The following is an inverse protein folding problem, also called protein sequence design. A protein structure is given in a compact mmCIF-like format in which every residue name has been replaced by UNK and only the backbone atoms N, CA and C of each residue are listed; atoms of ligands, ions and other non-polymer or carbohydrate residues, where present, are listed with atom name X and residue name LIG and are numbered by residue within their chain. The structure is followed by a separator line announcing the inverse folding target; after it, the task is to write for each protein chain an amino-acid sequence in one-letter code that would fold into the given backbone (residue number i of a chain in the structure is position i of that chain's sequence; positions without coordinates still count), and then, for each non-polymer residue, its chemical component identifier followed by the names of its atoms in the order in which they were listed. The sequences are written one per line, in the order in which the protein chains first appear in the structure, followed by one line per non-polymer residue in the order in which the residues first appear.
data_IF_227709396131
#
_entry.id   IF_227709396131
#
_cell.length_a   1.000
_cell.length_b   1.000
_cell.length_c   1.000
_cell.angle_alpha   90.00
_cell.angle_beta   90.00
_cell.angle_gamma   90.00
#
_symmetry.space_group_name_H-M   'P 1'
#
loop_
_entity.id
_entity.type
_entity.pdbx_description
1 polymer ?
#
# COMPACT_ATOMS: atom_id res chain seq x y z
N UNK A 1 0.83 25.61 3.80
CA UNK A 1 -0.04 26.07 4.64
C UNK A 1 0.68 25.46 5.89
N UNK A 2 0.08 26.04 7.01
CA UNK A 2 1.54 26.04 8.40
C UNK A 2 0.94 24.78 8.85
N UNK A 3 1.83 24.19 10.06
CA UNK A 3 1.29 22.99 10.70
C UNK A 3 0.07 22.82 11.28
N UNK A 4 0.07 24.46 12.13
CA UNK A 4 -1.06 24.87 13.08
C UNK A 4 -2.09 25.13 11.96
N UNK A 5 -2.38 25.23 11.03
CA UNK A 5 -3.51 25.43 10.25
C UNK A 5 -4.55 24.49 9.81
N UNK A 6 -3.59 23.06 9.88
CA UNK A 6 -4.24 21.32 9.49
C UNK A 6 -5.03 20.95 10.46
N UNK A 7 -6.33 20.82 10.33
CA UNK A 7 -6.88 20.64 11.14
C UNK A 7 -7.82 19.24 10.59
N UNK A 8 -7.83 18.83 9.68
CA UNK A 8 -8.25 17.31 8.94
C UNK A 8 -7.29 16.69 7.90
N UNK A 9 -7.12 15.36 8.76
CA UNK A 9 -5.81 14.80 7.58
C UNK A 9 -6.38 13.33 6.88
N UNK A 10 -6.46 12.92 5.69
CA UNK A 10 -6.55 11.95 4.96
C UNK A 10 -5.38 10.85 4.94
N UNK A 11 -5.22 9.74 5.84
CA UNK A 11 -3.84 9.16 6.09
C UNK A 11 -4.46 8.01 5.16
N UNK A 12 -3.18 7.60 4.34
CA UNK A 12 -3.58 6.23 3.59
C UNK A 12 -2.72 5.87 4.36
N UNK A 13 -3.44 4.27 5.08
CA UNK A 13 -3.87 3.07 5.88
C UNK A 13 -3.51 2.03 5.89
N UNK A 14 -2.30 1.40 6.00
CA UNK A 14 -2.39 -0.20 5.58
C UNK A 14 -2.65 -0.92 6.73
N UNK A 15 -2.50 -0.14 7.92
CA UNK A 15 -2.66 -1.11 9.32
C UNK A 15 -1.50 -2.14 9.31
N UNK A 16 -0.09 -1.42 8.78
CA UNK A 16 0.79 -1.83 9.52
C UNK A 16 1.48 -0.92 10.42
N UNK A 17 3.05 -1.51 11.18
CA UNK A 17 3.57 -0.23 12.27
C UNK A 17 3.23 1.08 12.20
N UNK A 18 4.29 1.19 11.04
CA UNK A 18 4.43 2.65 10.08
C UNK A 18 3.08 3.60 9.77
N UNK A 19 2.23 2.95 9.65
CA UNK A 19 0.77 4.07 9.39
C UNK A 19 -0.01 4.07 10.43
N UNK A 20 0.29 3.12 11.30
CA UNK A 20 -0.31 3.24 12.95
C UNK A 20 0.02 4.48 13.42
N UNK A 21 1.38 4.54 13.61
CA UNK A 21 2.52 4.99 14.02
C UNK A 21 2.10 6.40 14.14
N UNK A 22 1.65 6.90 12.48
CA UNK A 22 1.78 7.68 12.13
C UNK A 22 0.56 8.67 12.68
N UNK A 23 -0.52 7.67 12.84
CA UNK A 23 -1.53 8.17 13.64
C UNK A 23 -1.54 9.17 14.61
N UNK A 24 -0.74 8.96 15.68
CA UNK A 24 -0.58 9.72 16.96
C UNK A 24 0.51 10.64 16.69
N UNK A 25 1.73 10.75 16.11
CA UNK A 25 2.33 11.22 15.26
C UNK A 25 1.73 12.89 14.40
N UNK A 26 1.15 12.60 13.75
CA UNK A 26 0.02 13.67 13.23
C UNK A 26 -0.87 14.56 14.47
N UNK A 27 -1.39 13.97 15.33
CA UNK A 27 -1.88 14.59 16.38
C UNK A 27 -1.01 15.48 17.07
N UNK A 28 -0.01 14.73 17.34
CA UNK A 28 0.87 15.61 18.35
C UNK A 28 1.42 16.53 17.42
N UNK A 29 1.91 16.45 16.51
CA UNK A 29 2.68 17.41 15.60
C UNK A 29 1.89 18.65 14.39
N UNK A 30 0.30 18.11 14.55
CA UNK A 30 -0.30 19.09 13.45
C UNK A 30 -1.68 19.67 14.59
N UNK A 31 -1.34 19.88 15.31
CA UNK A 31 -2.09 20.78 16.70
C UNK A 31 -3.43 19.56 16.75
N UNK A 32 -3.42 18.50 16.76
CA UNK A 32 -4.03 17.75 17.26
C UNK A 32 -5.43 17.28 16.90
N UNK A 33 -4.66 17.60 15.04
CA UNK A 33 -5.43 17.56 13.85
C UNK A 33 -6.44 16.36 13.83
N UNK A 34 -7.39 16.19 13.25
CA UNK A 34 -8.55 14.78 13.05
C UNK A 34 -7.76 13.86 12.22
N UNK A 35 -7.59 12.61 11.85
CA UNK A 35 -7.03 11.63 11.28
C UNK A 35 -8.29 10.80 10.94
N UNK A 36 -8.74 10.91 9.73
CA UNK A 36 -9.04 10.06 9.12
C UNK A 36 -8.07 8.70 8.32
N UNK A 37 -8.06 7.64 8.90
CA UNK A 37 -7.62 6.44 8.41
C UNK A 37 -8.48 6.06 6.73
N UNK A 38 -7.79 5.72 5.73
CA UNK A 38 -7.69 5.33 4.41
C UNK A 38 -7.09 4.08 4.17
N UNK A 39 -7.86 2.94 3.74
CA UNK A 39 -7.46 1.80 2.96
C UNK A 39 -8.24 1.91 2.04
N UNK A 40 -7.58 0.97 0.88
CA UNK A 40 -8.19 0.69 -0.26
C UNK A 40 -7.59 -0.79 -0.78
N UNK A 41 -8.73 -1.73 -0.87
CA UNK A 41 -8.79 -2.70 -1.39
C UNK A 41 -8.36 -2.47 -3.10
N UNK A 42 -7.36 -3.55 -3.15
CA UNK A 42 -6.78 -3.58 -4.17
C UNK A 42 -6.20 -5.19 -4.41
N UNK A 43 -6.61 -6.01 -3.82
CA UNK A 43 -6.42 -7.70 -3.67
C UNK A 43 -5.86 -7.93 -2.97
N UNK A 44 -5.44 -7.06 -1.75
CA UNK A 44 -4.82 -7.69 -1.05
C UNK A 44 -5.17 -9.12 0.16
N UNK A 45 -6.28 -8.98 -0.28
CA UNK A 45 -7.19 -10.20 0.56
C UNK A 45 -7.43 -9.91 2.12
N UNK A 46 -6.64 -10.82 3.34
CA UNK A 46 -6.95 -10.91 4.69
C UNK A 46 -6.34 -9.44 5.14
N UNK A 47 -5.40 -9.07 4.67
CA UNK A 47 -4.98 -7.59 5.48
C UNK A 47 -6.00 -6.59 5.82
N UNK A 48 -7.03 -6.30 5.31
CA UNK A 48 -8.05 -5.71 5.59
C UNK A 48 -9.11 -6.20 7.15
N UNK A 49 -8.47 -7.08 7.54
CA UNK A 49 -9.50 -8.10 8.60
C UNK A 49 -8.82 -7.19 10.11
N UNK A 50 -9.94 -6.58 10.61
CA UNK A 50 -10.03 -5.89 11.86
C UNK A 50 -9.09 -4.23 11.96
N UNK A 51 -8.97 -4.05 10.30
CA UNK A 51 -8.40 -2.69 10.58
C UNK A 51 -8.95 -1.64 10.98
N UNK A 52 -10.49 -1.38 11.05
CA UNK A 52 -11.29 -0.66 11.56
C UNK A 52 -11.00 -0.72 13.36
N UNK A 53 -11.04 -1.53 13.83
CA UNK A 53 -10.59 -1.68 15.36
C UNK A 53 -9.48 -0.91 15.68
N UNK A 54 -8.45 -1.59 14.63
CA UNK A 54 -6.79 -0.82 15.33
C UNK A 54 -6.86 0.49 14.95
N UNK A 55 -7.36 1.13 13.53
CA UNK A 55 -7.01 2.17 13.37
C UNK A 55 -8.04 3.10 14.45
N UNK A 56 -9.28 2.85 14.88
CA UNK A 56 -10.04 3.57 15.97
C UNK A 56 -9.01 3.55 17.30
N UNK A 57 -8.93 2.35 17.53
CA UNK A 57 -8.12 2.88 18.51
C UNK A 57 -6.48 3.26 18.86
N UNK A 58 -6.04 3.10 17.74
CA UNK A 58 -4.74 4.44 17.61
C UNK A 58 -5.24 5.63 17.43
N UNK A 59 -6.77 5.95 17.58
CA UNK A 59 -6.62 7.47 17.27
C UNK A 59 -7.15 7.73 16.11
N UNK A 60 -7.49 7.20 15.20
CA UNK A 60 -7.97 7.63 14.24
C UNK A 60 -9.78 7.86 14.52
N UNK A 61 -10.42 9.23 13.57
CA UNK A 61 -11.60 9.33 13.81
C UNK A 61 -12.59 8.40 13.09
N UNK A 62 -12.21 8.10 12.29
CA UNK A 62 -13.35 6.78 11.14
C UNK A 62 -11.62 6.00 10.62
N UNK A 63 -12.17 5.31 9.95
CA UNK A 63 -11.75 4.61 8.40
C UNK A 63 -13.21 4.38 7.58
N UNK A 64 -12.27 4.80 5.93
CA UNK A 64 -12.43 4.35 4.80
C UNK A 64 -11.96 2.50 4.30
N UNK A 65 -12.44 1.71 3.83
CA UNK A 65 -12.24 0.95 3.23
C UNK A 65 -12.80 0.65 2.17
N UNK A 66 -11.74 0.81 0.88
CA UNK A 66 -12.41 1.39 -0.40
C UNK A 66 -12.24 -0.31 -1.12
N UNK A 67 -13.09 -0.45 -1.36
CA UNK A 67 -13.17 -1.43 -2.73
C UNK A 67 -13.13 -0.71 -4.04
N UNK A 68 -11.73 -0.61 -4.67
CA UNK A 68 -11.16 -0.53 -5.33
C UNK A 68 -10.44 -1.75 -6.93
N UNK A 69 -10.82 -2.67 -6.47
CA UNK A 69 -10.54 -3.92 -7.05
C UNK A 69 -10.67 -4.39 -8.50
N UNK A 70 -12.60 -3.44 -9.50
CA UNK A 70 -12.69 -3.59 -10.71
C UNK A 70 -12.15 -1.91 -11.10
N UNK A 71 -12.24 -1.48 -10.69
CA UNK A 71 -11.70 0.05 -10.95
C UNK A 71 -10.36 -0.27 -11.20
N UNK A 72 -9.54 -1.31 -10.42
CA UNK A 72 -7.72 -1.25 -10.58
C UNK A 72 -7.61 -2.00 -11.68
N UNK A 73 -8.19 -3.74 -12.35
CA UNK A 73 -8.78 -3.88 -13.25
C UNK A 73 -8.95 -3.05 -14.61
N UNK A 74 -10.10 -2.53 -14.93
CA UNK A 74 -10.48 -2.23 -15.68
C UNK A 74 -9.51 -1.22 -16.27
N UNK A 75 -9.07 0.00 -15.62
CA UNK A 75 -8.63 1.42 -16.10
C UNK A 75 -7.45 1.41 -15.51
N UNK A 76 -6.75 0.04 -15.08
CA UNK A 76 -4.75 0.05 -14.85
C UNK A 76 -4.77 -1.49 -15.32
N UNK A 77 -4.47 -2.29 -15.17
CA UNK A 77 -4.34 -3.55 -15.42
C UNK A 77 -4.27 -3.69 -17.05
N UNK A 78 -5.44 -3.89 -17.10
CA UNK A 78 -5.64 -4.04 -18.66
C UNK A 78 -5.26 -3.33 -19.32
N UNK A 79 -5.64 -2.06 -19.30
CA UNK A 79 -4.55 -0.80 -20.35
C UNK A 79 -3.04 -0.77 -20.58
N UNK A 80 -2.35 -1.32 -19.02
CA UNK A 80 -1.02 -1.62 -19.21
C UNK A 80 -0.62 -2.47 -19.74
N UNK A 81 -1.95 -4.13 -19.78
CA UNK A 81 -1.41 -5.27 -20.34
C UNK A 81 -1.33 -5.10 -22.00
N UNK A 82 -2.61 -3.93 -22.30
CA UNK A 82 -2.70 -3.59 -23.55
C UNK A 82 -1.57 -3.20 -24.39
N UNK A 83 -0.92 -2.05 -23.57
CA UNK A 83 0.52 -1.87 -24.37
C UNK A 83 1.20 -2.81 -24.38
N UNK A 84 1.44 -3.30 -23.72
CA UNK A 84 2.71 -4.45 -23.68
C UNK A 84 3.79 -3.63 -22.75
N UNK A 85 2.93 -2.71 -21.41
CA UNK A 85 3.94 -1.99 -20.07
C UNK A 85 5.05 -2.89 -19.59
N UNK A 86 6.41 -2.91 -19.75
CA UNK A 86 7.15 -3.61 -18.91
C UNK A 86 8.25 -2.71 -18.43
N UNK A 87 9.02 -2.51 -17.31
CA UNK A 87 10.21 -1.61 -17.45
C UNK A 87 11.20 -2.74 -16.67
N UNK A 88 12.19 -3.22 -17.61
CA UNK A 88 13.48 -3.58 -17.42
C UNK A 88 13.12 -5.07 -16.64
N UNK A 89 12.34 -5.51 -17.77
CA UNK A 89 11.70 -6.87 -17.22
C UNK A 89 10.42 -7.13 -16.33
N UNK A 90 10.30 -5.88 -15.07
CA UNK A 90 9.04 -6.42 -14.35
C UNK A 90 7.80 -5.09 -14.99
N UNK A 91 7.04 -6.10 -14.54
CA UNK A 91 5.36 -5.94 -15.07
C UNK A 91 4.75 -4.94 -14.14
N UNK A 92 5.63 -4.27 -13.81
CA UNK A 92 4.74 -2.95 -12.93
C UNK A 92 3.89 -2.65 -11.79
N UNK A 93 3.52 -4.18 -11.41
CA UNK A 93 2.26 -4.47 -10.47
C UNK A 93 1.75 -3.42 -9.19
N UNK A 94 3.37 -2.56 -8.54
CA UNK A 94 3.81 -1.93 -7.48
C UNK A 94 3.27 -1.14 -7.95
N UNK A 95 3.65 -0.01 -8.87
CA UNK A 95 3.41 1.11 -9.63
C UNK A 95 2.27 2.10 -10.35
N UNK A 96 1.20 0.73 -10.54
CA UNK A 96 0.09 1.09 -11.09
C UNK A 96 -1.10 0.71 -10.36
N UNK A 97 -0.72 0.34 -9.23
CA UNK A 97 -1.72 0.10 -8.10
C UNK A 97 -1.49 1.92 -7.29
N UNK A 98 -0.58 2.64 -7.33
CA UNK A 98 -0.49 3.73 -6.31
C UNK A 98 -1.48 4.98 -7.12
N UNK A 99 -1.27 4.94 -8.30
CA UNK A 99 -2.50 5.60 -9.01
C UNK A 99 -4.16 5.93 -8.33
N UNK A 100 -4.57 4.57 -8.70
CA UNK A 100 -6.06 4.33 -8.38
C UNK A 100 -6.06 4.56 -6.92
N UNK A 101 -5.02 4.19 -5.83
CA UNK A 101 -5.28 4.01 -4.10
C UNK A 101 -4.93 6.01 -4.12
N UNK A 102 -4.22 6.61 -4.82
CA UNK A 102 -4.32 7.89 -5.01
C UNK A 102 -5.48 8.92 -5.09
N UNK A 103 -6.28 8.49 -6.45
CA UNK A 103 -7.07 8.60 -6.37
C UNK A 103 -8.40 8.92 -5.26
N UNK A 104 -8.66 7.10 -5.11
CA UNK A 104 -9.73 7.48 -4.00
C UNK A 104 -8.94 7.86 -2.74
N UNK A 105 -7.90 8.08 -2.35
CA UNK A 105 -7.71 9.16 -1.29
C UNK A 105 -7.74 10.27 -1.81
N UNK A 106 -7.56 10.87 -2.11
CA UNK A 106 -8.30 12.56 -2.54
C UNK A 106 -9.74 12.41 -2.75
N UNK A 107 -10.63 11.20 -3.15
CA UNK A 107 -12.12 11.45 -3.11
C UNK A 107 -12.35 11.70 -1.64
N UNK A 108 -11.99 10.63 -1.33
CA UNK A 108 -12.30 10.96 0.40
C UNK A 108 -11.65 12.48 1.01
N UNK A 109 -10.09 12.76 0.42
CA UNK A 109 -9.92 14.23 1.12
C UNK A 109 -11.26 15.02 0.94
N UNK A 110 -11.47 15.32 -0.81
CA UNK A 110 -12.46 15.95 -0.75
C UNK A 110 -13.60 16.08 -0.09
N UNK A 111 -14.21 14.78 0.12
CA UNK A 111 -15.66 14.37 0.46
C UNK A 111 -15.54 15.11 1.88
N UNK A 112 -14.85 14.80 2.92
CA UNK A 112 -14.83 14.76 4.05
C UNK A 112 -13.92 16.26 4.36
N UNK A 113 -13.81 17.08 3.64
CA UNK A 113 -12.98 18.60 3.49
C UNK A 113 -11.96 18.35 4.17
N UNK A 114 -10.99 17.34 3.95
CA UNK A 114 -9.82 17.67 4.61
C UNK A 114 -8.31 18.61 4.09
N UNK A 115 -7.40 19.36 4.84
CA UNK A 115 -6.69 20.29 4.87
C UNK A 115 -5.53 19.60 3.99
N UNK A 116 -5.06 17.95 3.94
CA UNK A 116 -3.97 17.38 3.74
C UNK A 116 -4.36 15.99 3.58
N UNK A 117 -3.76 15.18 2.92
CA UNK A 117 -3.39 13.77 2.60
C UNK A 117 -2.02 13.59 3.24
N UNK A 118 -2.07 12.62 4.00
CA UNK A 118 -0.66 11.97 4.20
C UNK A 118 -0.17 10.58 3.88
N UNK A 119 0.74 10.25 3.54
CA UNK A 119 1.00 8.25 3.47
C UNK A 119 2.14 7.95 4.13
N UNK A 120 2.18 6.65 4.01
CA UNK A 120 3.23 6.38 5.15
C UNK A 120 4.58 5.89 4.47
N UNK A 121 4.67 6.09 2.99
CA UNK A 121 6.00 5.70 2.29
C UNK A 121 7.11 6.33 2.72
N UNK A 122 8.03 5.37 2.50
CA UNK A 122 9.54 5.82 3.09
C UNK A 122 9.96 6.55 2.36
N UNK A 123 11.06 7.90 2.65
CA UNK A 123 11.81 8.62 1.93
C UNK A 123 12.81 8.11 1.22
N UNK A 124 13.06 6.97 0.66
CA UNK A 124 13.89 5.95 0.20
C UNK A 124 13.24 5.71 -1.21
N UNK A 125 11.90 5.35 -1.43
CA UNK A 125 11.35 4.50 -1.98
C UNK A 125 10.44 5.30 -3.07
N UNK A 126 10.21 4.22 -4.22
CA UNK A 126 9.50 4.99 -5.67
C UNK A 126 8.29 5.40 -5.37
N UNK A 127 7.42 4.69 -4.17
CA UNK A 127 6.08 4.95 -3.66
C UNK A 127 5.58 6.58 -3.20
N UNK A 128 6.67 7.25 -2.36
CA UNK A 128 6.03 7.89 -2.26
C UNK A 128 6.32 9.30 -3.86
N UNK A 129 6.55 9.13 -4.83
CA UNK A 129 7.01 10.16 -5.88
C UNK A 129 5.45 9.48 -6.48
N UNK A 130 5.43 8.64 -6.50
CA UNK A 130 4.11 7.82 -7.14
C UNK A 130 2.28 8.25 -6.62
N UNK A 131 2.70 8.14 -5.17
CA UNK A 131 1.33 8.57 -4.94
C UNK A 131 1.61 10.13 -4.61
N UNK A 132 2.71 11.41 -4.71
CA UNK A 132 2.61 12.52 -5.00
C UNK A 132 1.80 13.10 -5.54
N UNK A 133 2.83 12.61 -7.00
CA UNK A 133 2.31 12.70 -8.54
C UNK A 133 1.15 12.73 -8.54
N UNK A 134 0.32 11.50 -8.52
CA UNK A 134 -0.91 11.48 -8.80
C UNK A 134 -2.14 11.96 -8.05
N UNK A 135 -1.39 12.58 -6.29
CA UNK A 135 -2.43 13.16 -5.82
C UNK A 135 -2.67 14.72 -6.07
N UNK A 136 -1.43 15.53 -6.59
CA UNK A 136 -1.27 16.62 -6.96
C UNK A 136 -2.43 16.05 -8.55
N UNK A 137 -1.96 15.17 -9.21
CA UNK A 137 -2.95 15.19 -10.71
C UNK A 137 -4.30 14.97 -10.26
N UNK A 138 -4.56 14.21 -9.30
CA UNK A 138 -6.34 14.60 -8.91
C UNK A 138 -6.78 16.24 -7.84
N UNK A 139 -5.75 16.26 -7.41
CA UNK A 139 -6.06 17.52 -6.58
C UNK A 139 -4.86 18.15 -6.33
N UNK A 140 -4.86 18.86 -7.47
CA UNK A 140 -3.79 20.12 -7.70
C UNK A 140 -3.89 20.78 -6.38
N UNK A 141 -2.92 21.21 -5.85
CA UNK A 141 -3.11 22.23 -4.40
C UNK A 141 -3.46 21.71 -3.13
N UNK A 142 -3.65 20.23 -2.93
CA UNK A 142 -3.79 18.93 -1.61
C UNK A 142 -2.37 19.14 -1.51
N UNK A 143 -2.23 19.92 0.08
CA UNK A 143 -1.17 19.29 1.10
C UNK A 143 -0.63 18.31 1.56
N UNK A 144 0.42 17.90 1.00
CA UNK A 144 0.84 16.39 1.13
C UNK A 144 1.68 16.07 2.57
N UNK A 145 1.36 15.50 3.23
CA UNK A 145 2.29 15.42 4.30
C UNK A 145 3.25 13.70 4.71
N UNK A 146 4.40 13.70 4.37
CA UNK A 146 4.59 12.33 4.20
C UNK A 146 5.75 12.45 5.65
N UNK A 147 5.54 11.55 6.90
CA UNK A 147 5.92 11.31 8.00
C UNK A 147 7.70 11.30 7.76
N UNK A 148 8.23 10.10 7.33
CA UNK A 148 9.21 9.92 7.09
C UNK A 148 10.14 10.69 6.47
N UNK A 149 9.84 11.62 5.95
CA UNK A 149 10.76 12.85 5.70
C UNK A 149 10.79 13.87 6.88
N UNK A 150 9.76 14.39 7.43
CA UNK A 150 10.09 15.36 8.67
C UNK A 150 9.98 14.34 9.94
N UNK A 151 9.79 13.23 10.53
CA UNK A 151 9.60 13.15 11.65
C UNK A 151 11.40 12.62 12.33
N UNK A 152 11.68 12.32 13.56
CA UNK A 152 13.08 12.12 14.06
C UNK A 152 13.46 10.48 14.15
N UNK A 153 12.22 9.76 13.51
CA UNK A 153 12.45 7.96 14.20
C UNK A 153 13.05 7.87 12.92
N UNK A 154 14.59 7.01 13.15
CA UNK A 154 15.42 6.50 12.32
C UNK A 154 15.55 5.07 12.23
N UNK A 155 14.71 4.13 13.30
CA UNK A 155 14.52 2.60 13.03
C UNK A 155 13.52 1.78 13.33
N UNK A 156 13.17 0.86 13.47
CA UNK A 156 12.33 0.23 13.52
C UNK A 156 12.33 0.02 15.16
N UNK A 157 13.49 0.12 15.81
CA UNK A 157 13.11 -0.20 17.41
C UNK A 157 12.49 0.61 17.95
N UNK A 158 13.00 1.98 17.38
CA UNK A 158 12.38 3.82 17.69
C UNK A 158 11.26 4.11 17.39
N UNK A 159 10.54 3.26 16.20
CA UNK A 159 9.21 2.74 15.66
C UNK A 159 8.05 2.19 16.75
N UNK A 160 9.27 1.38 17.58
CA UNK A 160 8.31 0.37 18.47
C UNK A 160 8.01 0.91 19.67
N UNK A 161 9.14 1.57 19.59
CA UNK A 161 9.19 2.43 21.41
C UNK A 161 8.04 3.68 20.99
N UNK A 162 7.88 4.48 20.18
CA UNK A 162 7.08 5.25 19.72
C UNK A 162 5.41 5.01 19.59
N UNK A 163 5.27 3.63 18.80
CA UNK A 163 4.09 2.87 19.52
C UNK A 163 3.77 2.63 20.59
N UNK A 164 4.41 2.07 21.57
CA UNK A 164 4.30 1.56 22.59
C UNK A 164 4.21 2.49 23.82
N UNK A 165 4.76 3.76 23.77
CA UNK A 165 4.49 4.86 24.65
C UNK A 165 3.22 5.76 24.36
N UNK A 166 2.57 5.31 23.11
CA UNK A 166 1.37 5.99 22.65
C UNK A 166 0.17 5.21 22.74
N UNK A 167 0.47 3.36 23.25
CA UNK A 167 -0.48 2.55 23.14
C UNK A 167 -0.41 1.87 22.08
N UNK A 168 -0.41 2.00 20.97
CA UNK A 168 -0.92 1.74 19.42
C UNK A 168 -0.61 0.16 19.59
N UNK A 169 -1.93 -0.45 19.06
CA UNK A 169 -1.70 -1.96 19.23
C UNK A 169 -0.95 -2.82 18.26
N UNK A 170 0.11 -3.54 18.85
CA UNK A 170 1.50 -4.11 18.48
C UNK A 170 0.92 -5.46 17.91
N UNK A 171 0.48 -5.85 16.85
CA UNK A 171 0.40 -6.87 16.55
C UNK A 171 2.27 -7.34 16.01
N UNK A 172 2.67 -7.58 16.69
CA UNK A 172 4.30 -7.61 16.51
C UNK A 172 4.41 -9.19 16.50
N UNK A 173 4.96 -10.48 15.62
CA UNK A 173 6.21 -11.44 15.58
C UNK A 173 7.03 -10.70 15.60
N UNK A 174 8.23 -10.74 16.17
CA UNK A 174 9.66 -10.88 16.05
C UNK A 174 10.42 -11.40 15.13
N UNK A 175 9.57 -11.94 14.13
CA UNK A 175 9.87 -12.26 12.97
C UNK A 175 10.35 -11.16 11.29
N UNK A 176 11.32 -11.09 11.66
CA UNK A 176 12.11 -10.04 9.88
C UNK A 176 11.56 -10.94 8.78
N UNK A 177 10.80 -10.22 8.62
CA UNK A 177 9.86 -10.68 7.13
C UNK A 177 10.37 -10.34 6.43
N UNK A 178 9.98 -10.36 5.09
CA UNK A 178 9.95 -9.50 3.60
C UNK A 178 9.10 -8.55 3.72
N UNK A 179 9.94 -7.01 2.98
CA UNK A 179 8.90 -5.71 3.21
C UNK A 179 7.90 -6.61 1.56
N UNK A 180 6.89 -6.56 1.79
CA UNK A 180 6.13 -7.19 0.35
C UNK A 180 4.78 -6.21 0.11
N UNK A 181 4.72 -5.94 -1.36
CA UNK A 181 3.35 -5.45 -1.83
C UNK A 181 2.53 -6.53 -2.55
N UNK A 182 1.16 -6.76 -2.04
CA UNK A 182 0.40 -7.45 -2.98
C UNK A 182 -0.88 -6.91 -3.37
N UNK A 183 -1.37 -7.29 -4.33
CA UNK A 183 -2.04 -6.82 -5.19
C UNK A 183 -2.53 -7.56 -6.22
N UNK A 184 -3.76 -7.03 -7.09
CA UNK A 184 -4.59 -8.67 -7.84
C UNK A 184 -3.47 -8.90 -8.62
N UNK A 185 -2.56 -8.11 -9.27
CA UNK A 185 -1.69 -8.34 -10.41
C UNK A 185 -0.60 -9.35 -10.50
N UNK A 186 0.19 -8.95 -8.83
CA UNK A 186 1.59 -9.47 -8.05
C UNK A 186 1.46 -9.52 -6.85
N UNK A 187 2.33 -9.93 -6.39
CA UNK A 187 3.23 -10.01 -4.84
C UNK A 187 4.83 -9.81 -5.30
N UNK A 188 5.30 -8.64 -4.72
CA UNK A 188 6.66 -8.48 -4.47
C UNK A 188 7.56 -8.27 -3.20
N UNK A 189 8.66 -9.05 -3.41
CA UNK A 189 9.42 -9.33 -2.22
C UNK A 189 10.79 -8.30 -2.19
N UNK A 190 11.06 -7.78 -1.11
CA UNK A 190 12.27 -6.97 -0.74
C UNK A 190 12.98 -7.12 0.82
N UNK A 191 14.19 -6.58 0.52
CA UNK A 191 14.85 -6.73 1.95
C UNK A 191 15.33 -7.77 2.43
N UNK A 192 16.29 -7.82 3.28
CA UNK A 192 17.12 -8.91 4.27
C UNK A 192 18.15 -9.54 2.90
N UNK A 193 17.92 -10.53 2.91
CA UNK A 193 18.99 -11.49 1.99
C UNK A 193 18.93 -11.04 0.77
N UNK A 194 17.60 -10.66 0.06
CA UNK A 194 17.34 -10.07 -1.45
C UNK A 194 18.31 -9.11 -1.37
N UNK A 195 18.79 -8.17 -0.85
CA UNK A 195 19.31 -6.49 -0.82
C UNK A 195 20.95 -7.31 -1.37
N UNK A 196 21.51 -8.46 -1.40
CA UNK A 196 22.43 -8.94 -1.89
C UNK A 196 22.02 -9.63 -3.41
N UNK A 197 22.43 -9.24 -4.77
CA UNK A 197 21.88 -9.83 -5.77
C UNK A 197 23.12 -11.16 -6.19
N UNK A 198 23.48 -11.25 -5.04
CA UNK A 198 24.96 -12.61 -4.99
C UNK A 198 23.86 -13.93 -4.55
N UNK A 199 22.79 -13.63 -3.77
CA UNK A 199 22.76 -14.67 -3.03
C UNK A 199 20.52 -15.17 -4.23
N UNK A 200 20.84 -16.54 -4.28
CA UNK A 200 19.96 -17.39 -4.51
C UNK A 200 18.44 -16.89 -3.94
N UNK A 201 17.30 -16.51 -3.88
CA UNK A 201 16.20 -16.17 -3.98
C UNK A 201 15.85 -17.66 -3.27
N UNK A 202 15.04 -17.92 -1.81
CA UNK A 202 14.66 -19.34 -0.91
C UNK A 202 13.10 -19.90 -1.34
N UNK A 203 13.08 -20.02 -2.77
CA UNK A 203 12.01 -20.16 -3.63
C UNK A 203 10.94 -21.33 -2.94
N UNK A 204 11.80 -22.82 -2.40
CA UNK A 204 11.29 -23.78 -1.03
C UNK A 204 11.21 -23.66 -0.05
N UNK A 205 11.41 -22.31 0.69
CA UNK A 205 10.92 -21.73 2.35
C UNK A 205 9.30 -21.41 2.01
N UNK A 206 9.14 -22.54 2.99
CA UNK A 206 7.31 -22.37 3.71
C UNK A 206 7.26 -20.30 3.63
N UNK A 207 6.27 -19.76 2.40
CA UNK A 207 5.49 -18.73 2.33
C UNK A 207 6.74 -17.41 1.86
N UNK A 208 8.04 -18.49 1.49
CA UNK A 208 8.24 -16.99 0.51
C UNK A 208 7.84 -16.99 -0.95
N UNK A 209 6.83 -18.25 -1.80
CA UNK A 209 6.15 -17.96 -2.76
C UNK A 209 4.59 -18.08 -1.71
N UNK A 210 3.79 -16.86 -1.97
CA UNK A 210 2.08 -17.16 -1.46
C UNK A 210 1.70 -17.25 -2.42
N UNK A 211 1.82 -16.43 -4.00
CA UNK A 211 0.96 -16.78 -5.15
C UNK A 211 1.51 -17.52 -6.16
N UNK A 212 1.80 -18.52 -5.68
CA UNK A 212 1.97 -19.22 -6.78
C UNK A 212 3.24 -20.50 -6.07
N UNK A 213 3.50 -21.95 -6.43
CA UNK A 213 4.23 -22.32 -6.11
C UNK A 213 5.68 -22.77 -6.58
N UNK A 214 6.97 -23.64 -6.67
CA UNK A 214 8.06 -23.36 -7.27
C UNK A 214 7.94 -24.50 -8.56
N UNK A 215 8.57 -24.04 -9.45
CA UNK A 215 8.35 -25.36 -10.43
C UNK A 215 9.18 -26.99 -10.23
N UNK A 216 9.72 -26.61 -9.15
CA UNK A 216 9.97 -28.59 -8.30
C UNK A 216 8.83 -28.69 -7.98
N UNK A 217 7.60 -28.05 -6.96
CA UNK A 217 6.55 -28.48 -6.52
C UNK A 217 5.08 -28.21 -7.77
N UNK A 218 5.30 -27.73 -8.58
CA UNK A 218 4.16 -27.91 -9.52
C UNK A 218 3.74 -28.79 -9.99
N UNK A 219 2.14 -29.26 -10.33
CA UNK A 219 1.78 -30.44 -11.22
C UNK A 219 3.07 -30.71 -12.32
N UNK A 220 3.16 -32.45 -12.52
CA UNK A 220 3.84 -32.65 -14.01
C UNK A 220 2.62 -33.42 -14.88
N UNK A 221 1.48 -32.17 -14.76
CA UNK A 221 0.69 -32.53 -15.49
C UNK A 221 0.18 -31.15 -16.31
N UNK A 222 0.06 -30.53 -17.35
CA UNK A 222 -0.48 -29.64 -18.69
C UNK A 222 -1.56 -29.23 -17.94
N UNK A 223 -2.23 -28.09 -17.82
CA UNK A 223 -3.59 -26.95 -17.34
C UNK A 223 -3.93 -26.19 -18.65
N UNK A 224 -4.77 -27.08 -19.56
CA UNK A 224 -5.13 -26.15 -20.65
C UNK A 224 -5.99 -24.78 -20.18
N UNK A 225 -5.85 -23.74 -20.66
CA UNK A 225 -6.73 -22.51 -20.29
C UNK A 225 -7.12 -22.32 -22.19
N UNK A 226 -7.96 -21.66 -21.97
CA UNK A 226 -8.97 -20.67 -23.63
C UNK A 226 -9.09 -19.63 -23.05
N UNK A 227 -8.09 -18.38 -23.19
CA UNK A 227 -8.96 -17.13 -22.41
C UNK A 227 -9.70 -16.42 -24.47
N UNK A 228 -10.56 -15.75 -24.26
CA UNK A 228 -11.06 -14.80 -25.27
C UNK A 228 -10.69 -13.91 -25.08
N UNK A 229 -10.17 -12.93 -25.80
CA UNK A 229 -10.43 -11.48 -25.78
C UNK A 229 -11.26 -10.83 -26.96
N UNK A 230 -11.53 -9.78 -26.63
CA UNK A 230 -12.18 -8.91 -27.42
C UNK A 230 -11.49 -7.96 -27.78
N UNK A 231 -11.32 -6.91 -28.45
CA UNK A 231 -10.64 -5.84 -28.86
C UNK A 231 -9.22 -5.68 -27.49
N UNK A 232 -8.42 -6.01 -27.21
CA UNK A 232 -7.74 -6.69 -26.68
C UNK A 232 -8.05 -6.44 -25.23
N UNK A 233 -9.61 -6.81 -24.69
CA UNK A 233 -10.11 -6.69 -22.97
C UNK A 233 -10.26 -8.43 -23.06
N UNK A 234 -9.64 -9.31 -22.17
CA UNK A 234 -10.20 -10.44 -21.95
C UNK A 234 -11.92 -10.76 -21.41
N UNK A 235 -12.66 -11.24 -21.96
CA UNK A 235 -13.61 -11.71 -22.15
C UNK A 235 -14.33 -12.91 -21.23
N UNK A 236 -13.68 -14.22 -21.66
CA UNK A 236 -14.10 -15.41 -20.97
C UNK A 236 -12.75 -16.19 -20.63
N UNK A 237 -12.25 -16.96 -19.32
CA UNK A 237 -11.76 -17.67 -19.35
C UNK A 237 -12.65 -19.14 -19.03
N UNK A 238 -11.67 -19.82 -19.94
CA UNK A 238 -12.05 -21.47 -19.39
C UNK A 238 -11.24 -22.17 -19.43
N UNK A 239 -10.89 -23.58 -18.07
CA UNK A 239 -9.77 -24.50 -17.83
C UNK A 239 -11.03 -25.63 -18.56
#
# INVERSE_FOLDING_TARGET
MKKEDIKKVVLAYSGGLDTSVIIPWLKENYNNCEVIACAADVGQGDELDGLEEKAIKTGASKLYVLDLQEEYVNDFIIPCMKAGAEYEDYLLGTSHARPVIAKGLVEVALKEGADAIAHGCTGKGNDQVRFELAIQHFAPGMHIIAPWREWTIKSREEEIDYAEAHDVPLRISRETNYSKDKNLWHLSHEGLDLEDPGNEPQYEKDGFLEMSVSPTQAPDTPTYVTIEFEKGHPRRAQR
#
